data_IF_619834774486
#
_entry.id   IF_619834774486
#
_cell.length_a   1.000
_cell.length_b   1.000
_cell.length_c   1.000
_cell.angle_alpha   90.00
_cell.angle_beta   90.00
_cell.angle_gamma   90.00
#
_symmetry.space_group_name_H-M   'P 1'
#
loop_
_entity.id
_entity.type
_entity.pdbx_description
1 polymer ?
#
# COMPACT_ATOMS: atom_id res chain seq x y z
N UNK A 1 14.59 -31.68 -17.44
CA UNK A 1 13.28 -31.21 -16.38
C UNK A 1 12.89 -31.89 -15.94
N UNK A 2 13.20 -31.55 -14.28
CA UNK A 2 12.49 -32.11 -13.10
C UNK A 2 10.99 -31.40 -13.54
N UNK A 3 10.08 -32.15 -13.65
CA UNK A 3 8.61 -32.09 -13.48
C UNK A 3 8.39 -31.64 -12.12
N UNK A 4 8.84 -32.13 -11.20
CA UNK A 4 8.95 -31.51 -9.61
C UNK A 4 9.09 -29.81 -9.34
N UNK A 5 10.43 -30.04 -9.96
CA UNK A 5 11.13 -28.34 -9.76
C UNK A 5 10.24 -27.20 -10.26
N UNK A 6 9.73 -27.51 -11.94
CA UNK A 6 9.01 -26.57 -12.50
C UNK A 6 7.82 -26.72 -11.55
N UNK A 7 6.96 -27.80 -11.29
CA UNK A 7 5.31 -27.16 -10.74
C UNK A 7 6.01 -26.29 -9.03
N UNK A 8 6.78 -26.58 -8.61
CA UNK A 8 7.25 -26.03 -7.60
C UNK A 8 7.77 -24.34 -7.85
N UNK A 9 8.68 -24.25 -8.93
CA UNK A 9 8.92 -22.93 -9.73
C UNK A 9 7.75 -22.14 -9.63
N UNK A 10 6.05 -22.74 -10.75
CA UNK A 10 5.56 -21.82 -10.92
C UNK A 10 4.89 -21.60 -9.72
N UNK A 11 4.42 -22.48 -8.83
CA UNK A 11 4.01 -22.31 -7.56
C UNK A 11 4.76 -20.73 -6.75
N UNK A 12 5.36 -20.99 -6.81
CA UNK A 12 6.57 -20.01 -6.13
C UNK A 12 6.40 -18.83 -7.30
N UNK A 13 6.24 -18.62 -8.58
CA UNK A 13 6.24 -17.06 -9.13
C UNK A 13 4.99 -16.92 -8.84
N UNK A 14 4.06 -17.48 -9.11
CA UNK A 14 2.34 -17.17 -8.94
C UNK A 14 1.86 -16.56 -7.10
N UNK A 15 2.81 -17.21 -6.48
CA UNK A 15 2.83 -16.75 -5.14
C UNK A 15 3.46 -15.65 -5.10
N UNK A 16 4.57 -15.51 -5.55
CA UNK A 16 4.79 -13.69 -5.65
C UNK A 16 4.85 -12.93 -6.33
N UNK A 17 3.92 -13.24 -7.56
CA UNK A 17 2.92 -12.15 -8.03
C UNK A 17 1.98 -11.61 -7.31
N UNK A 18 1.00 -12.60 -6.65
CA UNK A 18 0.07 -12.47 -5.46
C UNK A 18 0.29 -11.47 -4.41
N UNK A 19 1.78 -11.58 -3.96
CA UNK A 19 2.57 -11.37 -2.89
C UNK A 19 2.91 -9.84 -3.01
N UNK A 20 3.27 -9.39 -4.53
CA UNK A 20 3.73 -8.14 -5.00
C UNK A 20 1.72 -7.22 -5.33
N UNK A 21 0.88 -7.71 -5.56
CA UNK A 21 -0.19 -7.45 -5.32
C UNK A 21 -0.70 -6.73 -4.20
N UNK A 22 -0.15 -7.83 -3.67
CA UNK A 22 -0.80 -7.69 -1.85
C UNK A 22 -0.21 -6.70 -1.71
N UNK A 23 1.01 -6.00 -1.76
CA UNK A 23 2.22 -5.06 -0.90
C UNK A 23 1.29 -4.22 -2.20
N UNK A 24 1.12 -3.91 -2.88
CA UNK A 24 0.85 -2.62 -3.76
C UNK A 24 -0.77 -1.97 -3.01
N UNK A 25 -1.39 -3.14 -3.22
CA UNK A 25 -2.59 -2.98 -2.05
C UNK A 25 -2.61 -1.86 -0.31
N UNK A 26 -1.80 -2.66 0.23
CA UNK A 26 -1.15 -2.24 0.74
C UNK A 26 -0.59 -0.12 1.38
N UNK A 27 0.25 -0.89 0.32
CA UNK A 27 0.83 0.48 -0.06
C UNK A 27 -0.17 1.43 -0.64
N UNK A 28 -1.19 1.72 -1.01
CA UNK A 28 -2.57 1.86 -1.86
C UNK A 28 -2.86 2.59 -0.20
N UNK A 29 -3.28 1.48 0.40
CA UNK A 29 -3.92 1.46 1.75
C UNK A 29 -3.15 2.33 2.98
N UNK A 30 -1.61 2.80 2.79
CA UNK A 30 -1.18 3.78 3.71
C UNK A 30 -1.23 4.68 3.25
N UNK A 31 -1.08 4.93 1.87
CA UNK A 31 -1.47 6.50 1.31
C UNK A 31 -2.89 7.07 1.29
N UNK A 32 -3.97 6.46 1.66
CA UNK A 32 -5.31 6.24 2.08
C UNK A 32 -5.22 7.00 3.48
N UNK A 33 -4.57 6.55 4.69
CA UNK A 33 -4.45 6.50 5.88
C UNK A 33 -3.81 7.99 6.03
N UNK A 34 -2.79 8.25 5.41
CA UNK A 34 -2.00 9.20 5.23
C UNK A 34 -2.52 10.45 4.83
N UNK A 35 -3.30 10.68 3.98
CA UNK A 35 -4.47 11.27 3.70
C UNK A 35 -5.59 11.66 4.52
N UNK A 36 -6.21 10.84 5.03
CA UNK A 36 -7.07 10.61 6.23
C UNK A 36 -6.04 11.58 7.57
N UNK A 37 -5.15 10.76 7.54
CA UNK A 37 -4.36 11.97 9.32
C UNK A 37 -4.20 13.63 8.43
N UNK A 38 -3.84 14.02 7.44
CA UNK A 38 -3.49 14.79 6.64
C UNK A 38 -4.88 15.88 6.89
N UNK A 39 -6.05 15.35 6.58
CA UNK A 39 -7.30 16.08 6.62
C UNK A 39 -7.97 15.90 8.03
N UNK A 40 -7.59 15.22 9.40
CA UNK A 40 -7.70 15.11 10.52
C UNK A 40 -7.00 16.31 11.14
N UNK A 41 -5.61 16.12 10.61
CA UNK A 41 -4.97 17.39 11.58
C UNK A 41 -5.44 18.89 10.90
N UNK A 42 -6.07 19.19 9.18
CA UNK A 42 -6.36 20.14 9.54
C UNK A 42 -7.66 20.48 10.20
N UNK A 43 -8.59 19.63 10.29
CA UNK A 43 -9.59 19.48 11.39
C UNK A 43 -9.21 20.11 12.58
N UNK A 44 -8.29 19.75 13.11
CA UNK A 44 -7.92 19.79 14.40
C UNK A 44 -7.00 21.45 14.46
N UNK A 45 -6.32 22.06 13.24
CA UNK A 45 -6.41 23.15 13.22
C UNK A 45 -7.27 24.43 12.73
N UNK A 46 -8.07 24.11 12.23
CA UNK A 46 -9.54 24.75 12.44
C UNK A 46 -10.24 25.25 13.56
N UNK A 47 -10.33 23.99 14.72
CA UNK A 47 -11.24 23.84 15.72
C UNK A 47 -10.22 24.17 16.69
N UNK A 48 -8.72 24.38 16.85
CA UNK A 48 -8.14 25.11 17.41
C UNK A 48 -8.41 27.15 17.33
N UNK A 49 -8.63 27.66 15.69
CA UNK A 49 -8.91 28.47 15.80
C UNK A 49 -10.00 29.16 15.97
N UNK A 50 -11.55 28.22 16.23
CA UNK A 50 -12.62 28.48 16.48
C UNK A 50 -12.45 28.37 17.99
N UNK A 51 -12.09 27.61 18.75
CA UNK A 51 -11.22 28.17 20.37
C UNK A 51 -11.29 29.04 20.45
N UNK A 52 -9.66 29.74 19.74
CA UNK A 52 -9.17 31.00 19.85
C UNK A 52 -10.27 31.95 20.25
N UNK A 53 -10.67 31.92 18.46
CA UNK A 53 -11.96 33.24 18.86
C UNK A 53 -12.88 32.60 19.73
N UNK A 54 -13.29 31.91 20.22
CA UNK A 54 -14.10 31.58 21.66
C UNK A 54 -14.20 32.52 22.34
N UNK A 55 -12.08 32.43 23.11
CA UNK A 55 -11.75 32.98 23.96
C UNK A 55 -11.59 34.44 23.97
N UNK A 56 -11.12 35.34 22.72
CA UNK A 56 -11.95 36.22 22.48
C UNK A 56 -12.76 36.92 21.98
N UNK A 57 -13.84 36.23 21.75
CA UNK A 57 -15.11 36.70 21.99
C UNK A 57 -15.99 37.01 23.75
N UNK A 58 -14.81 36.53 24.69
CA UNK A 58 -14.98 36.49 25.57
C UNK A 58 -14.56 37.53 26.40
N UNK A 59 -13.66 38.07 25.98
CA UNK A 59 -12.51 39.27 26.56
C UNK A 59 -12.89 40.34 26.57
N UNK A 60 -12.53 41.33 27.20
CA UNK A 60 -12.93 42.46 28.06
C UNK A 60 -13.64 43.90 26.52
N UNK A 61 -12.70 43.59 25.90
CA UNK A 61 -12.96 44.30 24.60
C UNK A 61 -13.69 43.40 23.54
N UNK A 62 -14.51 42.76 23.77
CA UNK A 62 -15.72 41.95 22.82
C UNK A 62 -16.17 42.61 21.86
N UNK A 63 -16.05 44.10 21.80
CA UNK A 63 -17.00 44.63 20.57
C UNK A 63 -16.72 44.21 19.22
N UNK A 64 -15.94 43.46 19.10
CA UNK A 64 -15.96 42.71 17.82
C UNK A 64 -16.96 41.58 17.29
N UNK A 65 -17.36 41.26 18.29
CA UNK A 65 -17.99 39.89 18.28
C UNK A 65 -18.69 39.16 16.97
N UNK A 66 -19.11 40.56 16.13
CA UNK A 66 -19.47 40.33 14.65
C UNK A 66 -18.79 39.91 13.67
N UNK A 67 -17.60 40.13 14.11
CA UNK A 67 -16.72 39.68 13.09
C UNK A 67 -15.77 38.60 13.87
N UNK A 68 -15.89 38.25 14.81
CA UNK A 68 -15.96 36.84 15.43
C UNK A 68 -16.50 35.57 14.72
N UNK A 69 -17.86 36.00 15.04
CA UNK A 69 -18.68 35.04 14.75
C UNK A 69 -18.80 34.76 12.74
N UNK A 70 -18.09 35.77 11.91
CA UNK A 70 -18.26 36.05 10.52
C UNK A 70 -17.07 34.77 10.39
N UNK A 71 -15.97 34.46 11.28
CA UNK A 71 -14.74 33.98 11.28
C UNK A 71 -14.73 32.78 11.04
N UNK A 72 -15.59 32.59 12.69
CA UNK A 72 -16.80 30.96 12.99
C UNK A 72 -17.45 30.60 12.24
N UNK A 73 -18.09 31.11 11.27
CA UNK A 73 -19.11 30.66 10.36
C UNK A 73 -17.98 30.08 9.09
N UNK A 74 -17.51 30.63 8.38
CA UNK A 74 -16.81 30.42 7.44
C UNK A 74 -15.53 29.12 8.28
N UNK A 75 -14.71 29.45 9.05
CA UNK A 75 -14.15 28.01 9.58
C UNK A 75 -15.17 26.84 9.64
N UNK A 76 -16.20 26.76 10.24
CA UNK A 76 -17.39 26.12 10.56
C UNK A 76 -17.59 25.01 8.90
N UNK A 77 -18.32 26.39 7.69
CA UNK A 77 -18.09 25.70 6.89
C UNK A 77 -16.92 25.04 5.63
N UNK A 78 -15.74 25.25 6.52
CA UNK A 78 -14.41 24.64 5.78
C UNK A 78 -14.48 23.16 6.65
N UNK A 79 -14.60 23.38 7.78
CA UNK A 79 -14.47 22.09 8.96
C UNK A 79 -15.44 20.92 8.40
N UNK A 80 -16.75 21.72 8.54
CA UNK A 80 -18.21 20.24 7.15
C UNK A 80 -17.35 19.66 6.19
N UNK A 81 -16.69 20.86 4.87
CA UNK A 81 -15.94 20.12 3.61
C UNK A 81 -15.11 19.22 4.03
N UNK A 82 -14.63 18.91 5.06
CA UNK A 82 -13.03 18.04 5.19
C UNK A 82 -13.87 16.98 5.64
N UNK A 83 -15.28 16.41 5.63
CA UNK A 83 -15.99 15.27 5.72
C UNK A 83 -15.90 14.63 4.63
N UNK A 84 -16.00 15.61 3.72
CA UNK A 84 -16.61 14.97 2.09
C UNK A 84 -15.39 15.13 1.32
N UNK A 85 -14.30 14.53 2.20
CA UNK A 85 -12.75 14.43 1.16
C UNK A 85 -12.75 12.97 0.63
N UNK A 86 -12.34 12.80 -0.36
CA UNK A 86 -12.42 11.43 -1.27
C UNK A 86 -10.92 11.17 -1.88
N UNK A 87 -10.40 10.26 -1.53
CA UNK A 87 -9.17 9.51 -1.94
C UNK A 87 -9.21 8.64 -3.07
N UNK A 88 -8.88 8.71 -4.25
CA UNK A 88 -9.66 8.12 -5.19
C UNK A 88 -10.86 7.78 -5.90
N UNK A 89 -11.88 8.21 -5.38
CA UNK A 89 -13.07 8.21 -5.31
C UNK A 89 -13.57 7.39 -4.15
N UNK A 90 -12.42 7.28 -2.93
CA UNK A 90 -13.58 6.83 -1.63
C UNK A 90 -13.44 7.37 -0.67
N UNK A 91 -14.68 7.77 -0.24
CA UNK A 91 -14.38 8.59 0.72
C UNK A 91 -14.02 7.96 2.15
N UNK A 92 -12.77 9.21 2.65
CA UNK A 92 -12.15 9.06 3.66
C UNK A 92 -12.81 8.79 5.07
N UNK A 93 -14.17 9.50 5.06
CA UNK A 93 -14.91 9.62 6.45
C UNK A 93 -15.99 8.69 5.93
N UNK A 94 -16.91 8.23 6.74
CA UNK A 94 -18.18 7.58 6.30
C UNK A 94 -19.25 8.25 8.11
N UNK A 95 -20.07 8.50 7.61
CA UNK A 95 -21.45 8.96 8.40
C UNK A 95 -22.70 7.26 8.55
N UNK A 96 -22.79 6.60 9.04
CA UNK A 96 -22.12 6.44 10.34
C UNK A 96 -20.74 5.59 9.82
N UNK A 97 -19.91 6.16 11.00
CA UNK A 97 -18.45 5.12 10.83
C UNK A 97 -18.70 3.45 10.01
N UNK A 98 -17.43 3.45 8.91
CA UNK A 98 -17.68 2.56 8.40
C UNK A 98 -16.34 1.81 8.51
N UNK A 99 -16.09 0.73 7.34
CA UNK A 99 -14.50 0.37 6.88
C UNK A 99 -14.39 -0.18 6.22
N UNK A 100 -12.77 0.18 5.71
CA UNK A 100 -12.72 -0.59 4.44
C UNK A 100 -11.93 -1.71 4.24
N UNK A 101 -12.14 -3.12 3.47
CA UNK A 101 -11.47 -4.38 3.82
C UNK A 101 -10.54 -4.62 2.86
N UNK A 102 -9.05 -4.40 3.65
CA UNK A 102 -7.74 -4.44 3.00
C UNK A 102 -7.34 -5.78 2.98
N UNK A 103 -7.10 -6.47 1.64
CA UNK A 103 -6.14 -7.69 1.12
C UNK A 103 -4.85 -7.82 1.61
N UNK A 104 -4.26 -8.00 2.48
CA UNK A 104 -2.72 -8.04 2.64
C UNK A 104 -1.82 -9.18 2.69
N UNK A 105 -2.99 -10.59 2.19
CA UNK A 105 -1.93 -11.94 2.21
C UNK A 105 -2.25 -11.91 0.98
N UNK A 106 -1.14 -12.77 0.03
CA UNK A 106 -1.24 -13.71 -1.02
C UNK A 106 -2.46 -15.00 -1.30
N UNK A 107 -2.82 -15.35 0.04
CA UNK A 107 -3.74 -16.03 -0.29
C UNK A 107 -5.32 -15.68 -0.13
N UNK A 108 -5.47 -14.53 0.35
CA UNK A 108 -7.07 -13.55 0.42
C UNK A 108 -7.49 -14.49 1.67
N UNK A 109 -6.62 -14.94 2.46
CA UNK A 109 -7.51 -15.97 3.36
C UNK A 109 -7.45 -14.15 4.32
N UNK A 110 -6.53 -13.87 4.56
CA UNK A 110 -6.74 -12.33 5.77
C UNK A 110 -6.68 -10.90 5.42
N UNK A 111 -7.72 -10.49 5.67
CA UNK A 111 -8.27 -9.15 5.43
C UNK A 111 -8.24 -8.30 6.61
N UNK A 112 -7.56 -7.16 6.77
CA UNK A 112 -8.20 -6.57 7.95
C UNK A 112 -8.83 -5.28 7.42
N UNK A 113 -9.86 -4.68 8.21
CA UNK A 113 -10.22 -3.17 8.05
C UNK A 113 -9.54 -1.90 8.61
N UNK A 114 -9.67 -1.71 7.49
CA UNK A 114 -9.32 0.45 7.49
C UNK A 114 -10.81 0.93 8.19
N UNK A 115 -10.28 1.81 9.07
CA UNK A 115 -11.62 2.63 9.54
C UNK A 115 -11.86 3.83 8.73
N UNK A 116 -12.67 4.25 8.16
CA UNK A 116 -13.55 5.07 8.33
C UNK A 116 -14.31 6.05 9.27
N UNK A 117 -13.75 6.61 9.81
CA UNK A 117 -14.13 7.39 11.35
C UNK A 117 -15.54 8.32 10.89
N UNK A 118 -16.12 8.83 11.45
CA UNK A 118 -17.58 10.00 11.88
C UNK A 118 -16.81 10.92 12.40
N UNK A 119 -16.12 11.90 11.35
CA UNK A 119 -15.93 12.85 11.64
C UNK A 119 -16.94 13.95 11.44
N UNK A 120 -17.96 14.00 11.35
CA UNK A 120 -19.19 14.63 12.09
C UNK A 120 -19.87 14.65 13.43
N UNK A 121 -19.97 13.32 13.33
CA UNK A 121 -20.08 12.56 14.83
C UNK A 121 -19.06 13.56 16.11
N UNK A 122 -17.66 13.47 15.23
CA UNK A 122 -16.28 14.00 16.22
C UNK A 122 -16.70 15.84 16.54
N UNK A 123 -17.89 15.80 15.33
CA UNK A 123 -17.29 17.34 15.80
C UNK A 123 -18.53 18.44 15.76
N UNK A 124 -19.58 17.24 16.64
CA UNK A 124 -21.02 18.01 16.15
C UNK A 124 -21.21 18.42 16.96
N UNK A 125 -20.87 18.96 18.17
CA UNK A 125 -21.47 19.59 19.07
C UNK A 125 -21.11 21.28 18.39
N UNK A 126 -19.81 21.78 17.54
CA UNK A 126 -19.91 22.31 16.81
C UNK A 126 -19.96 22.74 15.77
N UNK A 127 -20.18 21.57 14.74
CA UNK A 127 -20.93 21.70 13.41
C UNK A 127 -22.12 22.42 13.55
N UNK A 128 -22.99 21.72 13.84
CA UNK A 128 -24.59 21.97 14.38
C UNK A 128 -24.77 23.17 15.08
N UNK A 129 -24.06 23.59 15.79
CA UNK A 129 -23.90 24.91 15.97
C UNK A 129 -23.81 26.44 14.98
N UNK A 130 -24.99 27.06 15.01
CA UNK A 130 -24.50 28.42 14.29
C UNK A 130 -23.19 29.37 14.97
N UNK A 131 -24.40 29.72 15.70
CA UNK A 131 -23.68 30.96 16.70
C UNK A 131 -22.34 30.26 17.66
N UNK A 132 -21.11 30.95 17.78
CA UNK A 132 -20.19 31.15 18.54
C UNK A 132 -20.59 31.59 20.19
N UNK A 133 -21.25 32.33 20.22
CA UNK A 133 -21.91 32.59 21.20
C UNK A 133 -22.40 31.36 22.37
N UNK A 134 -23.07 30.57 21.96
CA UNK A 134 -23.81 29.59 22.43
C UNK A 134 -22.91 28.31 22.64
N UNK A 135 -21.81 28.07 21.95
CA UNK A 135 -20.67 27.36 22.32
C UNK A 135 -19.62 27.62 23.73
N UNK A 136 -19.04 26.69 24.60
CA UNK A 136 -18.41 26.64 25.80
C UNK A 136 -17.22 26.77 25.00
N UNK A 137 -15.97 27.15 26.09
CA UNK A 137 -14.52 26.32 25.43
C UNK A 137 -14.59 25.31 25.83
N UNK A 138 -15.14 24.68 26.61
CA UNK A 138 -14.76 22.81 26.34
C UNK A 138 -15.76 22.05 25.46
N UNK A 139 -16.66 22.68 24.34
CA UNK A 139 -16.74 22.21 23.67
C UNK A 139 -15.80 21.74 22.65
N UNK A 140 -14.98 22.95 22.41
CA UNK A 140 -13.64 22.79 21.27
C UNK A 140 -12.93 21.82 22.30
N UNK A 141 -12.24 21.58 23.36
CA UNK A 141 -11.52 20.92 24.02
C UNK A 141 -12.16 19.49 23.70
N UNK A 142 -13.28 19.22 23.48
CA UNK A 142 -13.75 17.61 23.49
C UNK A 142 -13.51 17.19 21.87
N UNK A 143 -14.26 18.29 21.07
CA UNK A 143 -13.99 18.12 19.55
C UNK A 143 -12.62 17.63 19.06
N UNK A 144 -11.58 18.55 20.05
CA UNK A 144 -10.04 18.79 19.53
C UNK A 144 -9.56 16.99 20.41
N UNK A 145 -10.10 16.53 21.66
CA UNK A 145 -9.66 15.32 22.41
C UNK A 145 -10.50 14.04 20.86
N UNK A 146 -11.79 14.41 20.68
CA UNK A 146 -12.28 13.58 19.68
C UNK A 146 -11.10 13.35 18.25
N UNK A 147 -10.90 14.37 17.80
CA UNK A 147 -9.94 14.18 16.28
C UNK A 147 -8.86 13.75 16.77
N UNK A 148 -8.25 14.07 18.46
CA UNK A 148 -7.18 13.48 18.44
C UNK A 148 -7.01 11.75 18.94
N UNK A 149 -7.98 11.37 18.87
CA UNK A 149 -8.60 10.09 19.28
C UNK A 149 -8.91 9.15 18.25
N UNK A 150 -9.34 10.21 17.21
CA UNK A 150 -9.42 9.68 15.50
C UNK A 150 -7.79 9.17 15.16
N UNK A 151 -6.95 10.04 14.89
CA UNK A 151 -5.54 10.69 14.64
C UNK A 151 -4.90 9.20 14.91
N UNK A 152 -4.85 9.27 16.57
CA UNK A 152 -4.41 8.10 16.79
C UNK A 152 -4.64 6.47 16.67
N UNK A 153 -6.01 6.22 16.62
CA UNK A 153 -6.56 5.00 15.37
C UNK A 153 -6.13 5.49 14.21
N UNK A 154 -5.99 6.16 13.90
CA UNK A 154 -5.49 6.24 12.21
C UNK A 154 -3.77 5.81 12.17
N UNK A 155 -2.93 6.43 13.49
CA UNK A 155 -1.87 6.18 12.56
C UNK A 155 -1.50 4.99 13.64
N UNK A 156 -2.39 4.37 14.40
CA UNK A 156 -2.34 2.83 14.64
C UNK A 156 -2.42 1.54 13.82
N UNK A 157 -3.68 2.37 12.97
CA UNK A 157 -3.76 1.54 11.74
C UNK A 157 -2.31 1.94 10.56
N UNK A 158 -2.08 3.02 10.00
CA UNK A 158 -1.06 3.17 9.22
C UNK A 158 0.31 2.35 10.05
N UNK A 159 0.59 2.27 11.02
CA UNK A 159 1.85 0.87 11.69
C UNK A 159 1.59 0.08 11.36
N UNK A 160 -0.04 -0.83 11.81
CA UNK A 160 -0.22 -1.87 10.89
C UNK A 160 0.00 -2.20 9.50
N UNK A 161 -0.27 -1.30 8.67
CA UNK A 161 -0.46 -1.69 7.09
C UNK A 161 1.15 -1.65 6.69
N UNK A 162 2.04 -0.50 7.47
CA UNK A 162 3.34 -0.68 7.00
C UNK A 162 4.47 -1.77 7.80
N UNK A 163 3.64 -2.63 8.82
CA UNK A 163 4.20 -3.49 9.39
C UNK A 163 4.15 -5.14 8.40
N UNK A 164 2.64 -5.03 7.79
CA UNK A 164 2.11 -6.13 6.56
C UNK A 164 3.02 -5.62 5.75
N UNK A 165 3.10 -4.34 5.03
CA UNK A 165 3.98 -4.12 3.92
C UNK A 165 5.24 -4.64 3.92
N UNK A 166 6.13 -4.38 5.00
CA UNK A 166 7.24 -5.17 5.41
C UNK A 166 7.76 -6.50 5.16
N UNK A 167 6.49 -7.18 6.17
CA UNK A 167 6.33 -8.93 6.11
C UNK A 167 6.18 -9.13 4.34
N UNK A 168 5.20 -8.15 3.26
CA UNK A 168 5.56 -9.19 2.00
C UNK A 168 6.58 -8.38 1.41
N UNK A 169 7.31 -7.81 1.94
CA UNK A 169 8.19 -7.11 1.05
C UNK A 169 9.52 -8.40 1.06
N UNK A 170 9.74 -8.51 2.80
CA UNK A 170 10.75 -10.23 2.82
C UNK A 170 10.25 -11.49 2.43
N UNK A 171 8.69 -11.71 2.05
CA UNK A 171 7.97 -12.90 1.87
C UNK A 171 8.29 -13.10 -0.20
N UNK A 172 8.36 -11.98 -0.53
CA UNK A 172 8.48 -11.45 -1.98
C UNK A 172 9.85 -11.86 -2.09
N UNK A 173 10.83 -11.23 -1.51
CA UNK A 173 12.09 -11.32 -1.71
C UNK A 173 13.10 -12.85 -1.68
N UNK A 174 12.38 -14.23 -0.25
CA UNK A 174 12.45 -14.93 0.34
C UNK A 174 11.92 -15.43 -1.41
N UNK A 175 10.96 -15.85 -1.68
CA UNK A 175 10.23 -16.64 -2.77
C UNK A 175 11.03 -16.36 -4.08
N UNK A 176 11.58 -15.36 -3.80
CA UNK A 176 12.04 -14.73 -5.74
C UNK A 176 13.18 -15.27 -5.40
N UNK A 177 14.22 -15.20 -4.54
CA UNK A 177 15.48 -15.82 -4.60
C UNK A 177 15.09 -17.76 -4.52
N UNK A 178 14.33 -18.43 -3.57
CA UNK A 178 13.70 -20.03 -3.87
C UNK A 178 13.47 -20.17 -5.63
N UNK A 179 12.63 -19.22 -5.94
CA UNK A 179 12.15 -19.38 -7.16
C UNK A 179 14.03 -19.08 -8.24
N UNK A 180 14.37 -18.52 -8.28
CA UNK A 180 15.66 -18.39 -8.84
C UNK A 180 16.72 -19.70 -8.54
N UNK A 181 16.90 -20.13 -7.63
CA UNK A 181 17.71 -21.21 -7.43
C UNK A 181 17.00 -22.31 -7.93
N UNK A 182 15.93 -22.52 -8.02
CA UNK A 182 15.39 -23.62 -8.90
C UNK A 182 15.52 -23.79 -10.11
N UNK A 183 15.24 -22.73 -10.84
CA UNK A 183 15.39 -22.18 -12.19
C UNK A 183 16.48 -22.12 -12.79
N UNK A 184 17.52 -21.18 -11.94
CA UNK A 184 19.05 -20.97 -12.77
C UNK A 184 20.27 -22.55 -12.53
N UNK A 185 19.38 -23.37 -11.31
CA UNK A 185 20.21 -24.64 -11.47
C UNK A 185 19.85 -25.45 -13.04
N UNK A 186 18.48 -25.57 -12.78
CA UNK A 186 17.56 -26.28 -14.03
C UNK A 186 18.45 -25.61 -15.64
N UNK A 187 18.61 -24.30 -15.65
CA UNK A 187 19.40 -23.95 -16.71
C UNK A 187 20.46 -24.03 -16.93
N UNK A 188 21.20 -23.70 -15.83
CA UNK A 188 22.86 -23.93 -16.06
C UNK A 188 23.09 -25.88 -16.53
N UNK A 189 22.25 -26.03 -15.99
CA UNK A 189 22.52 -27.81 -16.17
C UNK A 189 22.28 -28.23 -17.79
N UNK A 190 20.95 -27.13 -18.18
CA UNK A 190 20.78 -27.45 -19.60
C UNK A 190 21.38 -27.12 -20.81
N UNK A 191 21.97 -25.98 -20.44
CA UNK A 191 23.10 -25.32 -20.88
C UNK A 191 24.19 -26.35 -21.40
N UNK A 192 24.88 -26.69 -20.07
CA UNK A 192 25.97 -27.64 -19.60
C UNK A 192 25.76 -29.01 -20.97
N UNK A 193 24.91 -29.59 -20.95
CA UNK A 193 23.87 -30.69 -21.63
C UNK A 193 23.99 -30.28 -22.50
N UNK A 194 23.65 -29.27 -23.21
CA UNK A 194 23.52 -28.56 -24.59
C UNK A 194 24.99 -28.53 -25.19
N UNK A 195 26.27 -28.24 -24.25
CA UNK A 195 27.32 -27.79 -24.99
C UNK A 195 27.88 -29.40 -25.09
N UNK A 196 28.00 -30.45 -23.85
CA UNK A 196 28.06 -31.62 -24.46
C UNK A 196 27.63 -32.15 -25.44
N UNK A 197 26.34 -32.40 -25.83
CA UNK A 197 25.66 -32.75 -26.86
C UNK A 197 26.22 -31.88 -27.85
N UNK A 198 26.50 -30.70 -28.22
CA UNK A 198 27.09 -30.10 -29.49
C UNK A 198 28.69 -30.80 -29.64
N UNK A 199 29.76 -31.15 -28.54
CA UNK A 199 30.63 -31.42 -28.69
C UNK A 199 30.64 -32.62 -29.29
N UNK A 200 29.94 -33.70 -28.59
CA UNK A 200 29.72 -34.72 -29.23
C UNK A 200 29.33 -35.22 -30.81
N UNK A 201 28.26 -33.74 -31.18
CA UNK A 201 27.56 -34.10 -33.08
C UNK A 201 29.41 -33.39 -33.49
N UNK A 202 29.83 -32.39 -32.99
CA UNK A 202 30.65 -31.86 -34.03
C UNK A 202 31.88 -32.76 -33.88
N UNK A 203 32.46 -34.10 -32.86
CA UNK A 203 33.17 -35.02 -33.18
C UNK A 203 32.97 -36.00 -33.74
N UNK A 204 31.75 -36.20 -33.43
CA UNK A 204 31.17 -37.49 -34.59
C UNK A 204 31.21 -37.18 -35.79
N UNK A 205 31.10 -35.79 -36.44
CA UNK A 205 30.99 -35.00 -37.75
C UNK A 205 32.87 -34.82 -38.08
N UNK A 206 33.19 -34.89 -37.32
CA UNK A 206 34.78 -34.79 -37.72
C UNK A 206 35.63 -36.02 -37.44
N UNK A 207 34.86 -37.24 -37.26
CA UNK A 207 34.97 -38.87 -37.62
C UNK A 207 34.87 -39.12 -38.54
N UNK A 208 33.17 -38.70 -38.92
CA UNK A 208 32.92 -39.27 -39.94
C UNK A 208 33.80 -38.65 -41.38
N UNK A 209 33.77 -37.06 -41.26
CA UNK A 209 34.63 -36.91 -42.48
C UNK A 209 36.18 -37.60 -42.59
N UNK A 210 36.73 -37.72 -41.41
CA UNK A 210 38.06 -38.39 -41.32
C UNK A 210 37.90 -39.67 -41.78
N UNK A 211 37.23 -40.49 -41.43
CA UNK A 211 36.78 -41.81 -42.16
C UNK A 211 36.51 -42.06 -43.73
N UNK A 212 35.93 -40.90 -44.30
CA UNK A 212 35.46 -40.93 -45.94
C UNK A 212 36.61 -40.59 -46.32
N UNK A 213 37.53 -39.73 -46.26
CA UNK A 213 38.70 -38.95 -46.25
C UNK A 213 39.53 -40.42 -46.43
N UNK A 214 39.79 -41.08 -45.57
CA UNK A 214 41.16 -42.57 -45.38
C UNK A 214 40.15 -43.34 -46.22
N UNK A 215 38.73 -43.56 -46.59
CA UNK A 215 38.38 -44.67 -47.69
C UNK A 215 38.28 -44.41 -49.03
N UNK A 216 38.42 -42.55 -49.28
CA UNK A 216 38.51 -41.78 -50.48
C UNK A 216 40.20 -42.18 -51.37
N UNK A 217 41.35 -42.13 -49.90
CA UNK A 217 42.82 -42.31 -50.42
C UNK A 217 42.86 -43.93 -50.37
N UNK A 218 42.42 -44.82 -49.95
CA UNK A 218 42.50 -46.40 -50.06
C UNK A 218 41.92 -46.57 -51.79
N UNK A 219 40.58 -46.18 -51.74
CA UNK A 219 40.38 -46.10 -53.41
C UNK A 219 41.38 -46.13 -54.69
N UNK A 220 41.89 -44.72 -54.27
CA UNK A 220 43.10 -44.43 -54.91
C UNK A 220 44.31 -45.22 -55.21
N UNK A 221 44.71 -45.98 -54.75
CA UNK A 221 45.95 -46.91 -54.01
C UNK A 221 45.40 -48.15 -54.80
N UNK A 222 44.20 -48.93 -54.80
CA UNK A 222 44.10 -50.07 -55.35
C UNK A 222 43.63 -49.85 -57.01
N UNK A 223 43.80 -48.55 -57.48
CA UNK A 223 43.69 -48.43 -59.04
C UNK A 223 45.21 -48.60 -59.12
#
# INVERSE_FOLDING_TARGET
>A
MDAGGLAVANKLASTVSRSTIAANNLSTSNSFLQTQDGVLKSASEILDRMGQLKAMSQGVFGDNTGAYQKEYEVLREELASLSQHTFNGVDLFASPSGSLPVIGDPSASTSFLISQPDLDDAVSDIGNESQLANLSTSNFTDALQNVATLRATNGAQQSRVDASFDLMRVQITSKSAAYSAIMDVDLARTTTDLAVTNIYTDSGAAVFNSGILVSSRVGMLIR
#
